data_IF_776887319460
#
_entry.id   IF_776887319460
#
_cell.length_a   1.000
_cell.length_b   1.000
_cell.length_c   1.000
_cell.angle_alpha   90.00
_cell.angle_beta   90.00
_cell.angle_gamma   90.00
#
_symmetry.space_group_name_H-M   'P 1'
#
loop_
_entity.id
_entity.type
_entity.pdbx_description
1 polymer ?
#
# COMPACT_ATOMS: atom_id res chain seq x y z
N UNK A 1 -8.87 -28.34 -11.41
CA UNK A 1 -7.12 -27.56 -11.20
C UNK A 1 -6.50 -26.42 -11.50
N UNK A 2 -6.47 -26.25 -10.60
CA UNK A 2 -5.39 -24.76 -10.67
C UNK A 2 -4.80 -24.85 -9.36
N UNK A 3 -3.97 -26.12 -9.02
CA UNK A 3 -3.08 -26.29 -7.63
C UNK A 3 -1.91 -25.84 -7.58
N UNK A 4 -1.29 -25.07 -8.46
CA UNK A 4 -0.08 -24.39 -8.74
C UNK A 4 0.16 -22.84 -7.48
N UNK A 5 1.06 -23.62 -7.17
CA UNK A 5 1.60 -21.89 -6.18
C UNK A 5 2.05 -21.00 -7.01
N UNK A 6 1.27 -19.57 -6.69
CA UNK A 6 1.72 -18.35 -7.37
C UNK A 6 0.35 -17.60 -7.42
N UNK A 7 0.72 -16.39 -8.37
CA UNK A 7 -0.45 -15.85 -9.13
C UNK A 7 -0.96 -16.38 -10.27
N UNK A 8 -2.60 -16.35 -10.47
CA UNK A 8 -2.37 -16.84 -11.81
C UNK A 8 -3.67 -15.16 -11.86
N UNK A 9 -3.58 -15.06 -13.28
CA UNK A 9 -4.09 -13.70 -14.26
C UNK A 9 -5.12 -14.49 -15.17
N UNK A 10 -6.12 -13.88 -14.64
CA UNK A 10 -7.63 -14.71 -15.51
C UNK A 10 -7.76 -13.84 -16.53
N UNK A 11 -7.38 -13.50 -18.15
CA UNK A 11 -8.14 -12.80 -19.20
C UNK A 11 -9.30 -13.08 -19.21
N UNK A 12 -11.10 -12.40 -18.98
CA UNK A 12 -11.95 -12.64 -19.21
C UNK A 12 -12.47 -12.20 -20.15
N UNK A 13 -13.03 -12.80 -21.09
CA UNK A 13 -13.56 -12.36 -22.72
C UNK A 13 -15.14 -12.83 -23.02
N UNK A 14 -15.47 -11.88 -23.96
CA UNK A 14 -16.84 -12.53 -24.14
C UNK A 14 -16.31 -13.60 -25.38
N UNK A 15 -17.28 -14.88 -25.72
CA UNK A 15 -17.44 -15.46 -27.50
C UNK A 15 -17.34 -14.20 -28.18
N UNK A 16 -17.89 -13.10 -28.33
CA UNK A 16 -17.99 -13.28 -29.78
C UNK A 16 -16.60 -11.90 -29.85
N UNK A 17 -16.39 -11.78 -28.69
CA UNK A 17 -14.86 -10.52 -28.82
C UNK A 17 -13.71 -11.39 -29.10
N UNK A 18 -13.32 -12.49 -28.57
CA UNK A 18 -12.19 -13.17 -28.07
C UNK A 18 -11.27 -12.61 -26.68
N UNK A 19 -10.22 -13.10 -26.74
CA UNK A 19 -8.91 -12.73 -25.83
C UNK A 19 -8.21 -11.53 -26.23
N UNK A 20 -7.39 -10.88 -25.01
CA UNK A 20 -7.03 -9.68 -25.69
C UNK A 20 -5.38 -9.62 -25.88
N UNK A 21 -5.38 -9.56 -27.59
CA UNK A 21 -3.88 -10.31 -28.16
C UNK A 21 -2.96 -9.01 -27.78
N UNK A 22 -3.49 -7.82 -27.24
CA UNK A 22 -2.54 -7.08 -27.77
C UNK A 22 -1.15 -6.99 -26.05
N UNK A 23 -1.98 -7.66 -25.12
CA UNK A 23 -1.09 -8.08 -23.69
C UNK A 23 -1.07 -9.56 -23.23
N UNK A 24 -0.97 -10.55 -24.33
CA UNK A 24 0.01 -11.75 -24.59
C UNK A 24 1.39 -11.28 -24.53
N UNK A 25 1.97 -10.23 -25.02
CA UNK A 25 3.28 -9.95 -25.26
C UNK A 25 3.45 -9.86 -23.70
N UNK A 26 3.00 -8.96 -23.45
CA UNK A 26 3.36 -8.37 -22.06
C UNK A 26 3.32 -9.17 -20.75
N UNK A 27 2.11 -9.99 -20.83
CA UNK A 27 2.19 -11.36 -19.77
C UNK A 27 3.29 -12.33 -20.25
N UNK A 28 3.76 -12.65 -21.50
CA UNK A 28 4.76 -13.16 -21.44
C UNK A 28 6.48 -12.45 -20.98
N UNK A 29 6.46 -11.25 -21.48
CA UNK A 29 7.45 -10.68 -20.76
C UNK A 29 7.33 -10.77 -19.21
N UNK A 30 6.60 -10.07 -18.81
CA UNK A 30 6.53 -10.25 -17.43
C UNK A 30 6.83 -11.83 -16.19
N UNK A 31 6.00 -12.60 -17.03
CA UNK A 31 6.36 -14.33 -16.64
C UNK A 31 7.94 -14.45 -16.78
N UNK A 32 8.52 -13.86 -17.66
CA UNK A 32 10.21 -14.11 -17.46
C UNK A 32 10.55 -13.34 -16.64
N UNK A 33 10.43 -12.39 -16.13
CA UNK A 33 10.82 -11.58 -15.59
C UNK A 33 10.38 -11.42 -13.91
N UNK A 34 9.34 -12.38 -13.57
CA UNK A 34 8.59 -12.55 -12.26
C UNK A 34 9.15 -14.28 -11.71
N UNK A 35 9.37 -14.77 -12.98
CA UNK A 35 9.68 -16.13 -12.76
C UNK A 35 9.23 -17.15 -13.04
N UNK A 36 8.88 -18.48 -14.04
CA UNK A 36 7.91 -19.03 -15.00
C UNK A 36 6.62 -19.62 -13.93
N UNK A 37 7.29 -19.98 -12.65
CA UNK A 37 6.48 -20.92 -11.70
C UNK A 37 5.84 -20.04 -10.96
N UNK A 38 5.64 -19.22 -10.80
CA UNK A 38 4.98 -18.22 -9.69
C UNK A 38 3.96 -17.34 -10.38
N UNK A 39 3.89 -17.00 -11.74
CA UNK A 39 2.96 -16.54 -12.67
C UNK A 39 2.33 -17.31 -13.82
N UNK A 40 1.19 -17.39 -13.79
CA UNK A 40 0.25 -18.22 -14.22
C UNK A 40 -0.68 -17.10 -14.99
N UNK A 41 -0.90 -17.47 -16.95
CA UNK A 41 -2.18 -17.16 -16.90
C UNK A 41 -2.84 -17.88 -17.52
N UNK A 42 -4.37 -17.75 -17.56
CA UNK A 42 -5.54 -18.18 -18.06
C UNK A 42 -6.94 -17.76 -18.93
N UNK A 43 -7.45 -18.06 -19.52
CA UNK A 43 -8.52 -17.68 -20.31
C UNK A 43 -9.45 -17.93 -19.64
N UNK A 44 -10.41 -16.91 -19.54
CA UNK A 44 -11.79 -17.13 -19.14
C UNK A 44 -13.05 -16.84 -20.23
N UNK A 45 -14.16 -17.61 -20.86
CA UNK A 45 -15.23 -16.93 -21.59
C UNK A 45 -16.29 -16.86 -20.33
N UNK A 46 -16.44 -15.41 -20.54
CA UNK A 46 -17.88 -14.83 -19.47
C UNK A 46 -19.14 -15.92 -19.71
N UNK A 47 -19.62 -15.80 -21.14
CA UNK A 47 -20.69 -15.99 -21.79
C UNK A 47 -21.20 -17.86 -20.82
N UNK A 48 -19.85 -18.28 -20.44
CA UNK A 48 -19.88 -19.88 -20.23
C UNK A 48 -20.06 -20.09 -19.05
N UNK A 49 -19.96 -19.19 -17.89
CA UNK A 49 -19.35 -19.41 -16.66
C UNK A 49 -20.48 -18.47 -15.54
N UNK A 50 -21.22 -19.03 -14.85
CA UNK A 50 -22.26 -18.15 -14.40
C UNK A 50 -21.27 -17.08 -12.91
N UNK A 51 -20.47 -17.80 -12.35
CA UNK A 51 -19.56 -16.92 -11.66
C UNK A 51 -19.25 -15.80 -11.99
N UNK A 52 -18.96 -15.46 -13.40
CA UNK A 52 -18.50 -14.18 -14.14
C UNK A 52 -19.82 -13.77 -14.62
N UNK A 53 -21.00 -13.94 -14.53
CA UNK A 53 -22.57 -13.24 -15.20
C UNK A 53 -22.29 -11.74 -15.12
N UNK A 54 -21.36 -11.03 -13.92
CA UNK A 54 -21.43 -9.53 -13.67
C UNK A 54 -20.65 -9.18 -15.02
N UNK A 55 -19.81 -9.61 -16.03
CA UNK A 55 -19.01 -9.70 -16.67
C UNK A 55 -19.40 -9.83 -18.03
N UNK A 56 -20.30 -10.27 -18.37
CA UNK A 56 -21.09 -10.59 -19.56
C UNK A 56 -21.85 -8.84 -20.23
N UNK A 57 -21.94 -9.32 -21.68
CA UNK A 57 -22.46 -8.15 -22.51
C UNK A 57 -21.45 -6.91 -22.04
N UNK A 58 -20.04 -6.83 -21.70
CA UNK A 58 -19.39 -5.84 -21.77
C UNK A 58 -17.81 -6.14 -22.47
N UNK A 59 -17.96 -5.12 -23.62
CA UNK A 59 -16.65 -5.21 -24.13
C UNK A 59 -15.22 -4.46 -23.86
N UNK A 60 -15.04 -4.72 -22.71
CA UNK A 60 -13.44 -3.71 -21.79
C UNK A 60 -13.40 -5.32 -21.38
N UNK A 61 -11.02 -4.75 -21.11
CA UNK A 61 -10.02 -5.39 -20.56
C UNK A 61 -10.63 -5.89 -19.43
N UNK A 62 -10.87 -7.22 -18.86
CA UNK A 62 -11.15 -7.26 -17.78
C UNK A 62 -10.15 -8.73 -17.41
N UNK A 63 -8.89 -8.28 -16.01
CA UNK A 63 -8.04 -9.31 -15.74
C UNK A 63 -8.81 -9.57 -14.26
N UNK A 64 -8.93 -11.06 -13.92
CA UNK A 64 -9.11 -11.83 -12.40
C UNK A 64 -7.71 -11.88 -12.16
N UNK A 65 -7.20 -11.22 -10.57
CA UNK A 65 -6.30 -12.32 -9.91
C UNK A 65 -6.40 -12.97 -8.89
N UNK A 66 -5.62 -14.38 -9.01
CA UNK A 66 -5.68 -15.07 -7.67
C UNK A 66 -4.81 -15.49 -7.72
N UNK A 67 -4.35 -15.22 -5.81
CA UNK A 67 -3.40 -15.50 -5.55
C UNK A 67 -3.83 -17.32 -5.05
N UNK A 68 -2.81 -18.33 -5.37
CA UNK A 68 -3.06 -19.21 -4.40
C UNK A 68 -1.44 -19.66 -3.33
N UNK A 69 -2.07 -20.19 -2.18
CA UNK A 69 -0.90 -20.59 -1.23
C UNK A 69 -0.59 -21.80 -0.75
N UNK A 70 0.76 -21.84 -0.86
CA UNK A 70 0.84 -23.62 0.19
C UNK A 70 0.25 -23.61 1.46
N UNK A 71 -0.44 -24.46 1.51
CA UNK A 71 -0.79 -24.87 3.11
C UNK A 71 -0.66 -26.54 3.19
N UNK A 72 0.77 -26.93 3.82
CA UNK A 72 1.49 -27.32 4.73
C UNK A 72 2.24 -26.88 5.73
N UNK A 73 1.83 -27.48 7.14
CA UNK A 73 2.68 -28.18 7.75
C UNK A 73 3.10 -26.80 8.92
N UNK A 74 3.04 -26.72 10.46
CA UNK A 74 1.85 -27.69 11.32
C UNK A 74 2.14 -26.91 12.62
N UNK A 75 0.98 -27.21 13.58
CA UNK A 75 0.66 -26.36 14.74
C UNK A 75 1.97 -26.59 15.78
N UNK A 76 1.58 -25.63 16.70
CA UNK A 76 1.95 -26.09 18.35
C UNK A 76 3.21 -24.25 18.76
N UNK A 77 1.89 -23.67 19.72
CA UNK A 77 2.49 -22.94 20.44
C UNK A 77 1.43 -22.39 21.43
N UNK A 78 0.47 -23.17 22.15
CA UNK A 78 -0.24 -22.89 23.01
C UNK A 78 0.16 -22.84 24.66
N UNK A 79 0.18 -22.20 25.21
CA UNK A 79 0.08 -22.13 26.68
C UNK A 79 0.68 -20.77 27.46
N UNK A 80 0.45 -20.06 28.37
CA UNK A 80 -1.05 -20.36 29.57
C UNK A 80 -1.70 -19.04 29.76
N UNK A 81 -2.75 -18.97 29.80
CA UNK A 81 -3.51 -18.17 30.85
C UNK A 81 -4.84 -18.97 31.33
N UNK A 82 -4.66 -19.45 32.47
CA UNK A 82 -6.15 -19.88 33.18
C UNK A 82 -6.76 -18.66 33.94
N UNK A 83 -7.99 -18.75 33.35
CA UNK A 83 -9.60 -18.33 34.37
C UNK A 83 -9.40 -16.70 34.68
N UNK A 84 -10.53 -16.44 33.93
CA UNK A 84 -12.36 -16.30 34.74
C UNK A 84 -13.24 -15.77 33.95
N UNK A 85 -14.18 -16.60 33.94
CA UNK A 85 -15.53 -16.24 33.54
C UNK A 85 -16.35 -15.30 33.74
N UNK A 86 -16.61 -14.26 32.85
CA UNK A 86 -18.16 -14.15 32.93
C UNK A 86 -18.72 -13.22 32.03
N UNK A 87 -19.48 -13.44 31.13
CA UNK A 87 -19.92 -12.58 30.09
C UNK A 87 -20.78 -10.90 30.46
N UNK A 88 -20.03 -10.45 28.84
CA UNK A 88 -21.00 -9.79 28.12
C UNK A 88 -20.24 -9.27 27.23
N UNK A 89 -19.97 -9.35 25.75
CA UNK A 89 -20.04 -8.66 24.61
C UNK A 89 -18.82 -7.68 24.85
N UNK A 90 -17.64 -7.87 24.59
CA UNK A 90 -16.54 -7.57 24.28
C UNK A 90 -16.22 -7.40 22.46
N UNK A 91 -16.51 -5.98 22.13
CA UNK A 91 -16.28 -5.19 21.02
C UNK A 91 -15.04 -6.05 20.25
N UNK A 92 -15.23 -6.92 19.39
CA UNK A 92 -14.34 -6.96 18.36
C UNK A 92 -13.92 -5.85 17.50
N UNK A 93 -13.10 -4.73 18.40
CA UNK A 93 -12.44 -3.84 17.30
C UNK A 93 -11.32 -4.39 16.31
N UNK A 94 -11.55 -5.11 15.20
CA UNK A 94 -10.46 -5.41 14.13
C UNK A 94 -9.73 -3.95 13.91
N UNK A 95 -8.78 -3.81 14.67
CA UNK A 95 -8.27 -2.31 14.76
C UNK A 95 -7.30 -2.93 13.34
N UNK A 96 -7.86 -1.73 12.54
CA UNK A 96 -7.19 -1.66 11.20
C UNK A 96 -5.92 -0.82 11.05
N UNK A 97 -4.57 -1.40 11.49
CA UNK A 97 -3.05 -0.70 11.81
C UNK A 97 -3.11 0.44 10.89
N UNK A 98 -3.12 1.76 10.86
CA UNK A 98 -2.83 3.38 10.00
C UNK A 98 -1.21 2.84 9.88
N UNK A 99 -0.85 2.83 8.57
CA UNK A 99 0.26 3.22 8.65
C UNK A 99 0.98 4.90 7.86
N UNK A 100 2.21 4.89 7.44
CA UNK A 100 3.04 5.92 7.02
C UNK A 100 3.89 5.25 6.65
N UNK A 101 4.60 6.45 5.09
CA UNK A 101 6.11 6.51 4.93
C UNK A 101 6.87 7.10 5.79
N UNK A 102 8.53 6.41 6.17
CA UNK A 102 9.47 7.35 6.10
C UNK A 102 10.48 6.82 5.39
N UNK A 103 11.23 7.73 5.23
CA UNK A 103 12.43 8.08 4.43
C UNK A 103 13.58 8.34 5.00
N UNK A 104 14.49 7.97 5.22
CA UNK A 104 15.98 8.43 5.48
C UNK A 104 16.92 8.56 4.28
N UNK A 105 17.03 9.91 3.92
CA UNK A 105 17.15 9.90 2.71
C UNK A 105 18.98 10.10 2.44
N UNK A 106 19.52 10.11 1.39
CA UNK A 106 21.05 9.27 0.93
C UNK A 106 22.01 10.42 1.77
N UNK A 107 21.56 11.52 2.09
CA UNK A 107 22.70 12.23 3.10
C UNK A 107 22.61 11.36 4.54
N UNK A 108 21.99 11.33 4.99
CA UNK A 108 21.43 10.27 6.53
C UNK A 108 22.43 9.08 6.37
N UNK A 109 21.79 8.45 4.85
CA UNK A 109 22.47 6.96 4.74
C UNK A 109 24.14 7.18 4.17
N UNK A 110 24.49 8.23 3.57
CA UNK A 110 25.92 8.23 3.26
C UNK A 110 27.04 8.71 4.31
N UNK A 111 26.44 8.91 5.62
CA UNK A 111 26.88 9.62 7.24
C UNK A 111 26.66 8.33 7.82
N UNK A 112 25.94 7.17 7.77
CA UNK A 112 26.41 6.03 8.36
C UNK A 112 25.35 6.60 9.93
N UNK A 113 24.35 7.21 9.36
CA UNK A 113 23.45 7.50 10.44
C UNK A 113 22.42 6.67 10.57
N UNK A 114 21.74 5.62 9.32
CA UNK A 114 20.93 4.52 9.15
C UNK A 114 20.10 4.11 10.64
N UNK A 115 21.22 3.37 11.09
CA UNK A 115 20.62 2.97 12.61
C UNK A 115 20.35 3.41 13.61
N UNK A 116 21.08 4.53 13.30
CA UNK A 116 21.23 5.29 14.91
C UNK A 116 19.86 5.82 14.51
N UNK A 117 19.00 6.38 13.61
CA UNK A 117 17.54 6.57 13.20
C UNK A 117 16.58 5.78 13.15
N UNK A 118 16.83 4.37 13.07
CA UNK A 118 16.25 3.32 13.11
C UNK A 118 15.60 2.90 14.49
N UNK A 119 16.94 3.07 15.42
CA UNK A 119 16.65 3.01 17.31
C UNK A 119 15.95 4.01 17.38
N UNK A 120 15.96 5.33 17.43
CA UNK A 120 15.59 6.17 17.40
C UNK A 120 13.69 6.31 16.99
N UNK A 121 13.18 5.55 15.73
CA UNK A 121 12.03 5.16 15.44
C UNK A 121 11.72 4.32 16.54
N UNK A 122 12.01 3.49 16.71
CA UNK A 122 11.73 1.98 17.50
C UNK A 122 11.29 2.42 19.19
N UNK A 123 12.76 3.45 19.36
CA UNK A 123 12.24 3.81 20.91
C UNK A 123 11.25 5.18 21.07
N UNK A 124 11.22 5.38 20.05
CA UNK A 124 9.57 6.26 19.95
C UNK A 124 8.24 5.43 20.11
N UNK A 125 8.33 4.04 19.91
CA UNK A 125 6.86 3.13 19.97
C UNK A 125 6.52 2.83 18.39
N UNK A 126 7.68 3.28 17.86
CA UNK A 126 6.89 2.83 16.29
C UNK A 126 7.84 1.47 15.76
N UNK A 127 6.28 0.73 15.29
CA UNK A 127 7.07 -0.70 14.54
C UNK A 127 7.18 -0.43 13.02
N UNK A 128 8.27 -0.91 12.27
CA UNK A 128 8.79 -1.04 11.08
C UNK A 128 8.32 -2.65 10.76
N UNK A 129 7.39 -2.06 10.10
CA UNK A 129 6.34 -3.12 9.23
C UNK A 129 7.47 -3.45 7.95
N UNK A 130 8.27 -2.39 7.39
CA UNK A 130 9.21 -2.63 5.98
C UNK A 130 10.31 -1.99 6.41
N UNK A 131 11.53 -2.45 5.80
CA UNK A 131 12.81 -1.60 5.99
C UNK A 131 13.42 -1.95 4.65
N UNK A 132 13.44 -1.45 3.25
CA UNK A 132 14.04 -1.57 2.08
C UNK A 132 15.02 -0.37 1.72
N UNK A 133 16.05 -0.74 2.15
CA UNK A 133 17.41 -0.36 0.66
C UNK A 133 17.17 0.41 -0.65
N UNK A 134 16.91 1.50 -1.38
CA UNK A 134 16.82 1.78 -2.64
C UNK A 134 17.06 2.60 -2.87
N UNK A 135 17.81 2.93 -4.25
CA UNK A 135 18.34 4.25 -5.30
C UNK A 135 17.18 4.22 -6.02
N UNK A 136 16.55 5.59 -6.21
CA UNK A 136 15.48 5.78 -6.48
C UNK A 136 15.58 6.61 -7.97
N UNK A 137 15.12 6.46 -8.84
CA UNK A 137 14.78 6.98 -10.10
C UNK A 137 14.27 8.43 -9.87
N UNK A 138 14.74 9.28 -11.31
CA UNK A 138 14.31 10.74 -11.22
C UNK A 138 13.04 10.76 -11.50
N UNK A 139 12.43 9.62 -12.48
CA UNK A 139 10.85 9.53 -12.76
C UNK A 139 9.80 9.33 -11.79
N UNK A 140 10.42 8.71 -10.72
CA UNK A 140 9.70 7.93 -9.38
C UNK A 140 9.77 9.28 -8.52
N UNK A 141 10.98 10.08 -8.36
CA UNK A 141 10.97 11.46 -7.53
C UNK A 141 10.40 13.00 -7.82
N UNK A 142 10.15 12.29 -9.41
CA UNK A 142 9.48 13.57 -9.97
C UNK A 142 7.96 13.46 -9.52
N UNK A 143 7.51 12.34 -9.93
CA UNK A 143 6.25 11.57 -9.49
C UNK A 143 5.93 12.10 -7.76
N UNK A 144 6.93 11.64 -7.16
CA UNK A 144 6.52 11.63 -5.33
C UNK A 144 6.68 13.25 -5.12
N UNK A 145 7.39 13.92 -5.44
CA UNK A 145 7.18 15.43 -5.23
C UNK A 145 6.67 16.07 -6.01
N UNK A 146 5.53 15.88 -7.29
CA UNK A 146 4.49 16.44 -7.72
C UNK A 146 4.20 17.85 -8.00
N UNK A 147 3.75 17.85 -6.46
CA UNK A 147 2.96 18.59 -5.70
C UNK A 147 3.65 19.75 -5.46
N UNK A 148 5.43 19.73 -5.63
CA UNK A 148 6.62 20.77 -5.21
C UNK A 148 6.86 21.43 -6.58
N UNK A 149 6.66 20.64 -7.80
CA UNK A 149 7.05 21.59 -9.32
C UNK A 149 7.27 22.47 -9.37
N UNK A 150 6.60 23.40 -8.61
CA UNK A 150 6.46 24.72 -8.66
C UNK A 150 7.54 25.74 -8.13
N UNK A 151 8.26 24.67 -7.21
CA UNK A 151 9.51 25.48 -6.20
C UNK A 151 10.28 25.67 -6.83
N UNK A 152 11.34 26.60 -6.95
CA UNK A 152 12.75 26.99 -7.50
C UNK A 152 13.94 25.63 -6.63
N UNK A 153 13.80 24.87 -5.41
CA UNK A 153 14.54 24.10 -5.03
C UNK A 153 14.13 22.44 -5.43
N UNK A 154 13.08 22.59 -6.36
CA UNK A 154 12.20 21.42 -7.02
C UNK A 154 13.72 20.51 -7.45
N UNK A 155 14.31 21.20 -8.82
CA UNK A 155 15.37 20.04 -9.34
C UNK A 155 16.49 20.09 -8.37
N UNK A 156 16.82 20.43 -7.78
CA UNK A 156 17.79 20.50 -6.22
C UNK A 156 17.51 19.09 -5.45
N UNK A 157 16.41 19.03 -5.27
CA UNK A 157 15.50 17.79 -4.21
C UNK A 157 15.17 16.48 -4.74
N UNK A 158 15.14 16.79 -6.12
CA UNK A 158 14.84 15.28 -7.04
C UNK A 158 16.36 15.08 -7.11
N UNK A 159 17.37 16.12 -7.51
CA UNK A 159 18.97 15.68 -8.25
C UNK A 159 19.13 14.84 -6.13
N UNK A 160 18.88 15.27 -5.08
CA UNK A 160 19.52 14.47 -3.66
C UNK A 160 19.04 13.41 -3.62
N UNK A 161 17.42 13.17 -3.89
CA UNK A 161 17.18 11.69 -3.66
C UNK A 161 17.35 10.69 -4.52
N UNK A 162 17.76 11.19 -5.89
CA UNK A 162 18.28 10.36 -6.99
C UNK A 162 19.84 10.30 -6.51
N UNK A 163 20.51 10.80 -5.55
CA UNK A 163 22.28 11.04 -5.90
C UNK A 163 23.02 9.51 -5.26
N UNK A 164 21.94 8.73 -4.28
CA UNK A 164 22.66 7.83 -3.80
C UNK A 164 21.24 6.80 -3.39
N UNK A 165 21.32 5.61 -2.35
CA UNK A 165 20.33 4.80 -1.60
C UNK A 165 19.87 5.56 -0.87
N UNK A 166 18.55 5.42 -0.86
CA UNK A 166 17.87 5.88 0.54
C UNK A 166 17.05 4.68 1.52
N UNK A 167 16.91 4.58 2.75
CA UNK A 167 16.09 3.68 3.53
C UNK A 167 14.40 4.13 3.27
N UNK A 168 13.94 3.09 2.56
CA UNK A 168 12.74 3.29 3.26
C UNK A 168 11.78 2.65 3.97
N UNK A 169 10.95 3.22 5.00
CA UNK A 169 10.09 2.26 5.90
C UNK A 169 9.23 2.64 5.56
N UNK A 170 7.94 1.08 6.05
CA UNK A 170 6.66 1.56 6.17
C UNK A 170 6.34 1.41 8.00
N UNK A 171 6.06 2.11 8.63
CA UNK A 171 5.92 2.74 10.16
C UNK A 171 4.31 1.97 9.82
N UNK A 172 3.99 1.96 11.17
CA UNK A 172 2.88 1.67 12.10
C UNK A 172 2.78 2.01 13.58
N UNK A 173 1.91 2.44 14.12
CA UNK A 173 2.06 2.79 16.03
C UNK A 173 0.41 2.16 16.19
N UNK A 174 0.62 1.49 17.15
CA UNK A 174 -0.52 0.22 17.77
C UNK A 174 -0.78 0.67 19.22
N UNK A 175 0.23 1.63 19.73
CA UNK A 175 0.36 2.00 20.72
C UNK A 175 0.13 3.43 21.00
N UNK A 176 -0.66 4.41 21.85
CA UNK A 176 -0.56 5.82 21.27
C UNK A 176 -2.25 6.29 21.35
N UNK A 177 -2.86 7.75 21.45
CA UNK A 177 -3.80 8.20 21.33
C UNK A 177 -3.59 9.12 19.88
N UNK A 178 -2.06 9.45 19.04
CA UNK A 178 -1.96 9.77 18.34
C UNK A 178 -2.09 9.47 16.86
N UNK A 179 -2.48 9.62 15.76
CA UNK A 179 -2.72 9.30 14.72
C UNK A 179 -0.61 8.69 13.94
N UNK A 180 -0.34 7.87 13.22
CA UNK A 180 1.07 7.52 12.99
C UNK A 180 1.40 8.43 12.13
N UNK A 181 0.77 9.21 11.41
CA UNK A 181 1.42 10.32 10.43
C UNK A 181 1.63 11.43 11.76
N UNK A 182 0.91 11.56 11.81
CA UNK A 182 1.36 12.80 13.30
C UNK A 182 2.04 12.49 14.07
N UNK A 183 2.07 11.95 14.69
CA UNK A 183 3.13 11.13 15.60
C UNK A 183 4.31 11.21 14.82
N UNK A 184 4.89 10.88 13.60
CA UNK A 184 6.03 10.81 12.54
C UNK A 184 6.63 12.20 12.57
N UNK A 185 5.54 12.77 11.94
CA UNK A 185 5.79 14.38 12.05
C UNK A 185 6.29 14.95 13.32
N UNK A 186 5.66 14.90 14.68
CA UNK A 186 6.62 14.95 15.76
C UNK A 186 7.87 14.99 15.66
N UNK A 187 8.03 13.17 15.49
CA UNK A 187 9.59 12.74 16.22
C UNK A 187 10.25 13.31 14.70
N UNK A 188 10.35 14.00 13.63
CA UNK A 188 11.01 14.58 12.41
C UNK A 188 11.26 15.82 12.75
N UNK A 189 10.60 16.54 13.56
CA UNK A 189 10.57 17.89 13.49
C UNK A 189 10.21 19.26 12.08
N UNK A 190 10.88 19.99 12.64
CA UNK A 190 10.22 21.19 11.71
C UNK A 190 11.03 20.89 10.29
N UNK A 191 10.59 21.08 9.15
CA UNK A 191 11.28 20.94 7.96
C UNK A 191 12.63 21.50 7.79
N UNK A 192 13.07 22.25 8.22
CA UNK A 192 14.23 23.18 8.13
C UNK A 192 15.42 22.43 9.81
N UNK A 193 16.10 22.20 8.52
CA UNK A 193 17.23 21.82 10.21
C UNK A 193 17.65 22.70 11.43
N UNK A 194 17.52 24.40 10.93
CA UNK A 194 18.32 25.44 11.41
C UNK A 194 16.98 25.65 12.39
N UNK A 195 15.86 25.59 12.24
CA UNK A 195 14.25 26.05 12.87
C UNK A 195 14.23 24.47 13.73
N UNK A 196 15.15 23.29 13.24
CA UNK A 196 14.48 22.45 13.98
C UNK A 196 15.35 21.93 15.20
N UNK A 197 16.60 22.62 15.05
CA UNK A 197 17.74 22.97 16.30
C UNK A 197 17.50 23.77 17.34
N UNK A 198 16.59 25.23 17.04
CA UNK A 198 16.04 26.13 17.52
C UNK A 198 14.78 25.80 18.74
N UNK A 199 14.29 24.51 17.85
CA UNK A 199 12.85 24.55 18.78
C UNK A 199 12.64 22.86 18.94
N UNK A 200 12.88 22.35 18.22
CA UNK A 200 12.97 21.12 18.80
C UNK A 200 14.23 20.45 18.66
N UNK A 201 15.35 20.65 19.39
CA UNK A 201 16.59 19.84 19.50
C UNK A 201 16.91 18.87 19.24
N UNK A 202 15.87 18.11 20.20
CA UNK A 202 16.08 16.16 20.06
C UNK A 202 14.87 15.71 19.04
N UNK A 203 14.49 16.30 18.45
CA UNK A 203 13.97 16.25 16.76
C UNK A 203 15.11 15.28 15.70
N UNK A 204 14.90 14.27 14.82
CA UNK A 204 15.61 13.63 13.73
C UNK A 204 16.52 14.89 12.98
N UNK A 205 15.68 15.77 12.66
CA UNK A 205 15.98 16.84 11.56
C UNK A 205 16.51 17.82 12.19
N UNK A 206 16.58 17.82 13.37
CA UNK A 206 17.94 19.09 14.49
C UNK A 206 18.99 17.87 14.73
N UNK A 207 18.96 16.65 14.90
CA UNK A 207 20.45 16.06 15.26
C UNK A 207 21.04 15.69 13.60
N UNK A 208 20.32 15.40 12.68
CA UNK A 208 20.68 14.51 11.49
C UNK A 208 20.55 14.83 9.86
N UNK A 209 19.95 16.34 10.00
CA UNK A 209 19.31 17.54 8.74
C UNK A 209 21.05 18.45 9.10
N UNK A 210 21.30 18.58 8.34
CA UNK A 210 22.33 19.52 7.51
C UNK A 210 21.33 21.56 7.40
N UNK A 211 21.11 20.91 6.29
CA UNK A 211 21.11 22.27 5.79
C UNK A 211 19.50 21.82 4.58
N UNK A 212 18.80 23.11 3.90
CA UNK A 212 17.52 22.65 3.20
C UNK A 212 18.24 22.23 1.81
N UNK A 213 17.98 21.43 1.01
CA UNK A 213 17.24 20.21 1.12
C UNK A 213 17.07 19.33 1.97
N UNK A 214 18.64 18.96 2.45
CA UNK A 214 19.22 18.02 3.06
C UNK A 214 18.95 17.82 4.87
N UNK A 215 17.31 17.47 4.73
CA UNK A 215 16.64 17.51 6.23
C UNK A 215 17.08 15.73 6.38
N UNK A 216 17.76 14.98 6.31
CA UNK A 216 17.80 13.75 6.77
C UNK A 216 16.69 12.47 6.36
N UNK A 217 15.50 13.04 6.99
CA UNK A 217 14.16 12.44 6.71
C UNK A 217 12.87 12.80 5.83
N UNK A 218 12.13 12.44 5.31
CA UNK A 218 10.99 12.89 4.92
C UNK A 218 9.78 11.85 5.75
N UNK A 219 8.69 12.13 5.58
CA UNK A 219 7.42 11.73 6.21
C UNK A 219 6.28 12.13 5.34
N UNK A 220 5.31 11.74 5.39
CA UNK A 220 3.75 11.66 4.57
C UNK A 220 3.25 13.01 5.71
N UNK A 221 2.61 13.81 4.66
CA UNK A 221 1.78 15.25 5.22
C UNK A 221 0.71 14.90 5.85
N UNK A 222 -0.15 13.82 5.02
CA UNK A 222 -1.62 13.57 5.92
C UNK A 222 -1.54 12.40 5.68
N UNK A 223 -2.74 11.18 6.01
CA UNK A 223 -3.32 9.79 5.85
C UNK A 223 -2.83 9.65 4.00
N UNK A 224 -3.79 11.12 3.53
CA UNK A 224 -3.84 10.66 2.20
C UNK A 224 -2.89 10.55 1.14
N UNK A 225 -1.92 11.80 1.82
CA UNK A 225 -0.33 11.40 1.22
C UNK A 225 0.37 10.26 1.51
N UNK A 226 0.21 9.86 2.54
CA UNK A 226 0.70 8.37 3.42
C UNK A 226 0.21 7.10 2.04
N UNK A 227 -1.03 7.07 1.85
CA UNK A 227 -2.10 6.39 1.13
C UNK A 227 -1.07 6.23 -0.44
N UNK A 228 -0.75 7.43 -1.11
CA UNK A 228 -0.16 7.70 -2.14
C UNK A 228 1.16 7.45 -2.15
N UNK A 229 2.25 7.70 -1.51
CA UNK A 229 3.39 7.63 -1.55
C UNK A 229 3.71 6.13 -0.97
N UNK A 230 2.21 5.74 -0.10
CA UNK A 230 3.04 3.93 -0.43
C UNK A 230 2.70 3.32 -1.54
N UNK A 231 1.52 3.58 -2.05
CA UNK A 231 1.58 3.27 -3.24
C UNK A 231 1.96 3.58 -4.71
N UNK A 232 3.19 4.58 -4.22
CA UNK A 232 4.18 4.70 -5.14
C UNK A 232 5.05 4.21 -4.95
N UNK A 233 5.83 4.05 -3.93
CA UNK A 233 7.09 3.21 -3.90
C UNK A 233 6.99 2.32 -3.18
N UNK A 234 5.93 1.28 -3.17
CA UNK A 234 5.54 0.47 -2.45
C UNK A 234 4.19 -0.65 -3.19
N UNK A 235 4.07 -0.95 -4.49
CA UNK A 235 2.80 -0.73 -5.01
C UNK A 235 2.74 -2.91 -4.54
N UNK A 236 3.35 -3.76 -3.79
CA UNK A 236 3.13 -4.48 -3.37
C UNK A 236 2.48 -4.75 -1.90
N UNK A 237 2.66 -2.98 -1.44
CA UNK A 237 1.92 -3.35 -0.14
C UNK A 237 0.37 -2.62 -0.35
N UNK A 238 -0.83 -3.70 0.59
CA UNK A 238 -2.00 -3.76 0.63
C UNK A 238 -2.40 -3.14 1.91
N UNK A 239 -3.15 -1.80 1.60
CA UNK A 239 -3.87 -1.07 2.74
C UNK A 239 -5.23 -2.56 3.15
N UNK A 240 -5.29 -2.66 4.63
CA UNK A 240 -6.62 -3.22 4.84
C UNK A 240 -7.71 -2.09 4.68
N UNK A 241 -8.26 -1.89 3.38
CA UNK A 241 -9.24 -1.43 3.29
C UNK A 241 -10.30 -2.67 2.88
N UNK A 242 -11.42 -2.54 4.17
CA UNK A 242 -12.53 -2.89 3.88
C UNK A 242 -13.97 -1.60 3.86
N UNK A 243 -14.25 -1.60 2.63
CA UNK A 243 -15.68 -0.92 2.52
C UNK A 243 -16.86 -1.81 2.89
N UNK A 244 -17.66 -1.47 4.42
CA UNK A 244 -18.76 -2.58 4.28
C UNK A 244 -19.66 -2.42 3.09
N UNK A 245 -20.30 -2.85 2.48
CA UNK A 245 -21.47 -2.85 1.57
C UNK A 245 -22.56 -2.69 2.54
N UNK A 246 -23.16 -1.21 2.51
CA UNK A 246 -24.62 -1.27 3.21
C UNK A 246 -25.31 -2.70 2.86
N UNK A 247 -26.37 -3.06 3.51
CA UNK A 247 -27.21 -4.00 3.30
C UNK A 247 -28.23 -3.20 2.65
N UNK A 248 -28.44 -3.54 1.07
CA UNK A 248 -29.85 -2.69 0.63
C UNK A 248 -31.31 -3.50 1.09
N UNK A 249 -31.63 -2.57 1.72
CA UNK A 249 -32.93 -2.95 1.75
C UNK A 249 -33.80 -2.85 1.14
N UNK A 250 -34.11 -4.58 1.25
CA UNK A 250 -35.60 -5.21 0.39
C UNK A 250 -36.75 -4.00 0.45
N UNK A 251 -36.85 -2.95 -1.16
CA UNK A 251 -38.33 -2.61 -1.23
C UNK A 251 -39.05 -3.53 -2.44
N UNK A 252 -40.03 -3.63 -1.26
CA UNK A 252 -41.17 -4.72 -1.69
C UNK A 252 -42.32 -3.95 -2.87
N UNK A 253 -41.83 -3.87 -4.25
CA UNK A 253 -42.75 -3.11 -4.90
C UNK A 253 -43.65 -4.34 -6.19
N UNK A 254 -45.15 -4.62 -5.53
CA UNK A 254 -45.30 -5.62 -6.80
C UNK A 254 -46.03 -4.91 -7.96
N UNK A 255 -45.72 -5.58 -8.73
CA UNK A 255 -46.22 -4.83 -10.45
C UNK A 255 -47.84 -5.19 -10.55
N UNK A 256 -48.51 -3.84 -10.57
CA UNK A 256 -50.09 -4.05 -10.73
C UNK A 256 -50.19 -3.86 -12.28
N UNK A 257 -50.48 -5.42 -12.82
CA UNK A 257 -51.00 -5.07 -14.20
C UNK A 257 -52.11 -4.15 -14.22
N UNK A 258 -51.96 -3.29 -15.15
CA UNK A 258 -53.10 -2.77 -16.20
C UNK A 258 -53.31 -3.48 -17.40
N UNK A 259 -54.17 -4.15 -17.72
CA UNK A 259 -54.81 -4.18 -19.23
C UNK A 259 -55.87 -2.92 -19.21
N UNK A 260 -55.32 -2.94 -20.54
CA UNK A 260 -56.24 -2.10 -21.64
C UNK A 260 -56.23 -1.83 -22.70
N UNK A 261 -57.61 -2.86 -23.40
CA UNK A 261 -58.01 -2.94 -24.29
C UNK A 261 -58.56 -1.58 -24.76
N UNK A 262 -59.08 -1.61 -26.09
CA UNK A 262 -59.72 -0.44 -27.05
C UNK A 262 -59.00 0.53 -27.69
N UNK A 263 -59.45 0.44 -29.20
CA UNK A 263 -60.26 -0.26 -30.23
C UNK A 263 -59.71 -0.50 -31.47
#
# INVERSE_FOLDING_TARGET
>A
MLSSKGLTVVDVYQGWCGPCKPVVSLFQKMRIEVGLDLLHFALAEADCLDVLEKYRGRCEPTFLFYAIKDEALSDEDECFSHEKEDGDDEDAVSSEKACTLAVIKPDAVVHGKTDEIIMKIQEAGFDILTNEERTMTEAEMRLFYQHRAGEEAFEQLVHHMCSGPSRLLILTRTEGTEDVVTAWQTLMGPCDPDVARREQPDSLRAQYGTEMPFNAVHGSRDSEDARRELALLFPSFKFSDQVPEAPLVESSVQPRSRVTDLD
#
